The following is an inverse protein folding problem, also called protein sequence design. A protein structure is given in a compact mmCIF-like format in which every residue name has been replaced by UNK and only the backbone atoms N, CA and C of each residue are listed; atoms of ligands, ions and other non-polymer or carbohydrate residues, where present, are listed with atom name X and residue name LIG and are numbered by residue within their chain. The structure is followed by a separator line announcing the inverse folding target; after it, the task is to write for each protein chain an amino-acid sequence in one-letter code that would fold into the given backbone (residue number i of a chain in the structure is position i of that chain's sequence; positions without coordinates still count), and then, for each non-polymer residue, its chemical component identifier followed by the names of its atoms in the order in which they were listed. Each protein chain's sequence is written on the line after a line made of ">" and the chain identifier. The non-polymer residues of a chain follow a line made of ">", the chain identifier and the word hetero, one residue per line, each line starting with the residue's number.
data_IF_217369689408
#
_entry.id   IF_217369689408
#
_cell.length_a   1.000
_cell.length_b   1.000
_cell.length_c   1.000
_cell.angle_alpha   90.00
_cell.angle_beta   90.00
_cell.angle_gamma   90.00
#
_symmetry.space_group_name_H-M   'P 1'
#
loop_
_entity.id
_entity.type
_entity.pdbx_description
1 polymer ?
#
# COMPACT_ATOMS: atom_id res chain seq x y z
N UNK A 1 15.45 -7.08 16.93
CA UNK A 1 15.02 -7.79 15.89
C UNK A 1 15.05 -7.24 14.52
N UNK A 2 15.33 -6.85 13.82
CA UNK A 2 15.58 -7.24 12.01
C UNK A 2 14.51 -7.94 11.73
N UNK A 3 13.47 -7.43 10.33
CA UNK A 3 12.71 -8.41 9.78
C UNK A 3 13.11 -8.04 8.30
N UNK A 4 13.57 -9.31 7.50
CA UNK A 4 14.05 -9.30 6.16
C UNK A 4 13.11 -9.55 5.22
N UNK A 5 12.77 -8.81 4.50
CA UNK A 5 11.90 -9.07 3.10
C UNK A 5 12.72 -9.09 1.68
N UNK A 6 12.25 -9.32 0.98
CA UNK A 6 12.60 -9.87 -0.72
C UNK A 6 12.53 -8.33 -1.20
N UNK A 7 11.62 -7.77 -0.93
CA UNK A 7 10.84 -6.65 -1.67
C UNK A 7 10.53 -5.89 -0.73
N UNK A 8 10.65 -4.12 -0.74
CA UNK A 8 10.58 -3.37 -0.10
C UNK A 8 9.69 -2.24 -0.55
N UNK A 9 8.64 -1.86 -0.30
CA UNK A 9 7.94 -0.99 -1.19
C UNK A 9 8.18 0.39 0.49
N UNK A 10 8.95 1.98 0.20
CA UNK A 10 8.65 2.70 1.06
C UNK A 10 7.74 3.83 0.35
N UNK A 11 6.95 3.97 1.41
CA UNK A 11 5.37 4.48 1.38
C UNK A 11 4.17 3.72 0.67
N UNK A 12 2.78 4.29 1.74
CA UNK A 12 1.82 3.41 1.73
C UNK A 12 0.65 4.09 0.66
N UNK A 13 1.05 4.89 -0.18
CA UNK A 13 0.25 5.51 -1.18
C UNK A 13 -0.28 4.78 -2.12
N UNK A 14 -0.98 5.19 -3.43
CA UNK A 14 -1.77 4.55 -4.21
C UNK A 14 -0.86 3.17 -4.94
N UNK A 15 0.18 4.09 -5.13
CA UNK A 15 1.30 3.28 -5.82
C UNK A 15 1.89 1.94 -5.25
N UNK A 16 1.82 2.04 -3.80
CA UNK A 16 1.71 1.16 -3.13
C UNK A 16 0.99 0.00 -3.03
N UNK A 17 0.16 -0.01 -3.12
CA UNK A 17 -1.02 -0.50 -3.21
C UNK A 17 -1.56 -1.35 -4.38
N UNK A 18 -1.42 -0.59 -5.61
CA UNK A 18 -1.45 -0.89 -7.10
C UNK A 18 -0.02 -1.45 -7.19
N UNK A 19 1.14 -1.67 -6.88
CA UNK A 19 2.27 -2.50 -7.11
C UNK A 19 1.58 -3.68 -6.28
N UNK A 20 1.56 -3.35 -5.25
CA UNK A 20 1.63 -4.99 -3.99
C UNK A 20 0.48 -5.70 -4.62
N UNK A 21 -0.71 -4.89 -5.76
CA UNK A 21 -1.73 -5.91 -6.46
C UNK A 21 -0.77 -6.69 -7.41
N UNK A 22 -0.61 -5.82 -8.48
CA UNK A 22 0.60 -6.40 -9.23
C UNK A 22 1.57 -7.71 -8.63
N UNK A 23 2.35 -7.45 -7.12
CA UNK A 23 3.77 -8.37 -6.60
C UNK A 23 2.43 -9.73 -6.80
N UNK A 24 1.51 -9.78 -5.68
CA UNK A 24 0.50 -11.04 -5.83
C UNK A 24 -0.23 -11.25 -6.89
N UNK A 25 -0.39 -10.72 -8.24
CA UNK A 25 -0.70 -11.05 -9.42
C UNK A 25 0.72 -12.16 -10.30
N UNK A 26 1.57 -11.70 -9.84
CA UNK A 26 2.78 -11.78 -10.08
C UNK A 26 3.14 -13.72 -9.24
N UNK A 27 2.82 -13.78 -8.16
CA UNK A 27 3.12 -14.74 -7.52
C UNK A 27 4.20 -14.71 -6.51
N UNK A 28 4.46 -13.49 -6.02
CA UNK A 28 5.32 -13.01 -4.77
C UNK A 28 4.79 -14.30 -3.63
N UNK A 29 5.70 -14.84 -2.92
CA UNK A 29 5.41 -15.38 -1.72
C UNK A 29 5.05 -14.73 -0.55
N UNK A 30 3.99 -15.46 0.42
CA UNK A 30 3.65 -15.29 1.36
C UNK A 30 5.17 -14.65 2.62
N UNK A 31 5.01 -13.53 3.20
CA UNK A 31 6.44 -13.06 3.39
C UNK A 31 7.26 -12.31 2.34
N UNK A 32 6.94 -12.40 1.59
CA UNK A 32 8.49 -11.93 0.61
C UNK A 32 8.56 -10.12 0.43
N UNK A 33 7.35 -9.74 0.89
CA UNK A 33 6.83 -8.49 0.32
C UNK A 33 6.66 -7.61 1.57
N UNK A 34 6.79 -6.09 1.55
CA UNK A 34 6.40 -5.34 2.55
C UNK A 34 6.34 -3.90 2.08
N UNK A 35 5.34 -3.33 2.72
CA UNK A 35 5.17 -2.01 2.68
C UNK A 35 5.18 -0.88 4.11
N UNK A 36 5.75 -0.43 3.90
CA UNK A 36 6.66 0.85 5.09
C UNK A 36 5.98 2.09 4.34
N UNK A 37 4.98 2.52 5.75
CA UNK A 37 4.05 3.60 5.32
C UNK A 37 4.29 4.18 6.43
N UNK A 38 4.38 5.51 7.11
CA UNK A 38 3.78 6.32 7.82
C UNK A 38 2.65 7.09 8.34
N UNK A 39 1.94 6.58 7.94
CA UNK A 39 0.16 6.54 8.04
C UNK A 39 -0.39 5.21 8.35
N UNK A 40 -0.79 5.87 9.49
CA UNK A 40 -1.57 4.03 10.29
C UNK A 40 -2.73 3.54 9.38
N UNK A 41 -3.16 3.43 7.96
CA UNK A 41 -4.32 3.03 7.34
C UNK A 41 -3.44 2.04 5.91
N UNK A 42 -3.62 1.41 5.27
CA UNK A 42 -3.60 0.88 4.43
C UNK A 42 -3.38 1.67 3.22
N UNK A 43 -3.13 1.70 2.17
CA UNK A 43 -3.23 2.70 0.78
C UNK A 43 -4.51 2.35 0.21
N UNK A 44 -4.75 3.83 -0.15
CA UNK A 44 -6.18 4.03 -0.11
C UNK A 44 -6.19 4.89 -1.48
N UNK A 45 -7.19 5.29 -2.24
CA UNK A 45 -7.69 5.95 -3.46
C UNK A 45 -7.42 7.90 -2.60
N UNK A 46 -6.34 8.41 -2.98
CA UNK A 46 -6.01 9.80 -2.19
C UNK A 46 -6.62 10.66 -3.37
N UNK A 47 -7.52 10.73 -4.28
CA UNK A 47 -8.46 11.75 -4.82
C UNK A 47 -9.46 11.49 -4.29
N UNK A 48 -10.09 10.86 -3.73
CA UNK A 48 -11.52 10.61 -2.82
C UNK A 48 -11.73 11.97 -1.56
N UNK A 49 -10.39 11.89 -1.05
CA UNK A 49 -10.05 12.84 -0.22
C UNK A 49 -10.75 14.54 -0.39
N UNK A 50 -10.52 14.76 -1.60
CA UNK A 50 -10.68 16.23 -1.94
C UNK A 50 -12.18 15.95 -2.81
N UNK A 51 -13.06 14.93 -2.93
CA UNK A 51 -14.50 14.87 -3.49
C UNK A 51 -14.89 14.28 -2.35
N UNK A 52 -15.28 13.05 -2.92
CA UNK A 52 -16.53 12.22 -2.22
C UNK A 52 -16.57 11.97 -0.76
N UNK A 53 -15.08 12.32 -0.21
CA UNK A 53 -15.01 11.97 1.61
C UNK A 53 -15.15 14.08 1.50
N UNK A 54 -15.28 14.83 1.50
CA UNK A 54 -16.16 15.80 1.57
C UNK A 54 -17.93 16.27 1.53
N UNK A 55 -18.05 15.18 0.80
CA UNK A 55 -19.80 15.65 0.66
C UNK A 55 -20.62 15.05 2.08
N UNK A 56 -21.60 15.99 2.17
CA UNK A 56 -22.67 15.78 3.54
C UNK A 56 -22.96 14.29 3.59
N UNK A 57 -23.36 13.57 4.48
CA UNK A 57 -24.38 11.86 4.64
C UNK A 57 -25.69 12.77 4.12
#
# INVERSE_FOLDING_TARGET
>A
MGRAFVYVILGGGVSAGYAALEFVRRGVSHGELCIISDEPVAPYERPALSKGFLLPE
#
